data_IF_270777730651
#
_entry.id   IF_270777730651
#
_cell.length_a   1.000
_cell.length_b   1.000
_cell.length_c   1.000
_cell.angle_alpha   90.00
_cell.angle_beta   90.00
_cell.angle_gamma   90.00
#
_symmetry.space_group_name_H-M   'P 1'
#
loop_
_entity.id
_entity.type
_entity.pdbx_description
1 polymer ?
#
# COMPACT_ATOMS: atom_id res chain seq x y z
N UNK A 1 13.68 -7.52 -8.93
CA UNK A 1 12.80 -8.60 -9.00
C UNK A 1 13.31 -9.33 -10.02
N UNK A 2 15.01 -9.20 -10.63
CA UNK A 2 14.77 -9.97 -11.50
C UNK A 2 14.82 -11.34 -10.89
N UNK A 3 14.23 -12.23 -12.39
CA UNK A 3 13.80 -13.44 -12.41
C UNK A 3 13.04 -13.55 -11.46
N UNK A 4 11.57 -13.09 -11.59
CA UNK A 4 10.00 -13.26 -11.10
C UNK A 4 9.64 -12.86 -12.51
N UNK A 5 8.60 -13.21 -12.65
CA UNK A 5 7.15 -12.72 -13.19
C UNK A 5 6.38 -11.26 -12.51
N UNK A 6 6.47 -10.20 -12.73
CA UNK A 6 5.94 -8.94 -11.74
C UNK A 6 5.22 -8.40 -12.75
N UNK A 7 3.67 -8.40 -12.32
CA UNK A 7 3.20 -7.35 -13.23
C UNK A 7 2.60 -6.11 -12.24
N UNK A 8 2.94 -5.18 -13.09
CA UNK A 8 2.85 -3.67 -12.06
C UNK A 8 1.22 -3.34 -12.50
N UNK A 9 0.08 -2.74 -11.51
CA UNK A 9 -1.33 -2.37 -12.12
C UNK A 9 -1.40 -0.90 -11.26
N UNK A 10 -0.11 -0.44 -10.97
CA UNK A 10 -0.58 0.77 -10.32
C UNK A 10 -0.72 1.93 -11.36
N UNK A 11 -1.60 2.66 -11.17
CA UNK A 11 -1.69 4.08 -11.90
C UNK A 11 -1.52 5.24 -11.27
N UNK A 12 -0.79 6.53 -11.90
CA UNK A 12 -1.03 7.78 -11.12
C UNK A 12 -2.07 8.09 -11.22
N UNK A 13 -2.02 9.30 -9.72
CA UNK A 13 -3.34 9.40 -9.06
C UNK A 13 -4.54 8.38 -8.40
N UNK A 14 -4.22 6.96 -8.36
CA UNK A 14 -5.76 6.51 -8.01
C UNK A 14 -5.70 6.93 -6.83
N UNK A 15 -7.71 6.67 -6.51
CA UNK A 15 -7.83 6.66 -5.39
C UNK A 15 -8.40 4.87 -5.28
N UNK A 16 -8.99 4.39 -3.75
CA UNK A 16 -9.27 3.55 -3.94
C UNK A 16 -10.40 2.64 -4.82
N UNK A 17 -11.42 3.57 -4.81
CA UNK A 17 -12.44 3.74 -5.62
C UNK A 17 -12.05 3.69 -7.14
N UNK A 18 -10.87 4.30 -7.49
CA UNK A 18 -10.30 3.78 -9.36
C UNK A 18 -9.96 2.68 -8.96
N UNK A 19 -9.31 1.56 -7.91
CA UNK A 19 -8.72 0.40 -7.93
C UNK A 19 -10.12 -0.61 -7.68
N UNK A 20 -10.34 -0.35 -7.09
CA UNK A 20 -11.97 -1.22 -6.55
C UNK A 20 -12.74 -1.29 -7.80
N UNK A 21 -13.03 -0.52 -9.19
CA UNK A 21 -13.69 -0.21 -9.57
C UNK A 21 -12.88 -1.24 -11.31
N UNK A 22 -11.70 -0.92 -11.21
CA UNK A 22 -10.56 -1.96 -11.93
C UNK A 22 -11.06 -3.49 -11.63
N UNK A 23 -10.84 -4.02 -10.19
CA UNK A 23 -10.50 -5.39 -10.14
C UNK A 23 -12.06 -5.65 -10.46
N UNK A 24 -13.64 -4.94 -10.28
CA UNK A 24 -14.33 -5.51 -10.53
C UNK A 24 -15.05 -5.49 -12.37
N UNK A 25 -13.69 -4.54 -13.10
CA UNK A 25 -13.56 -4.96 -14.56
C UNK A 25 -12.51 -5.45 -15.04
N UNK A 26 -12.04 -6.59 -14.61
CA UNK A 26 -11.36 -7.89 -14.53
C UNK A 26 -10.12 -7.54 -14.64
N UNK A 27 -9.53 -6.61 -13.94
CA UNK A 27 -8.05 -6.39 -14.03
C UNK A 27 -7.06 -7.28 -13.38
N UNK A 28 -8.01 -8.37 -12.17
CA UNK A 28 -7.10 -9.61 -12.18
C UNK A 28 -7.39 -10.84 -12.63
N UNK A 29 -8.41 -10.78 -14.02
CA UNK A 29 -8.44 -11.72 -14.51
C UNK A 29 -7.48 -12.44 -15.33
N UNK A 30 -7.69 -13.53 -15.67
CA UNK A 30 -6.74 -14.35 -16.63
C UNK A 30 -5.56 -14.27 -16.18
N UNK A 31 -5.19 -14.65 -14.96
CA UNK A 31 -3.90 -14.96 -14.36
C UNK A 31 -4.26 -15.30 -12.63
N UNK A 32 -3.36 -16.26 -12.51
CA UNK A 32 -2.57 -16.53 -11.09
C UNK A 32 -1.55 -15.54 -10.35
N UNK A 33 -2.33 -15.32 -9.22
CA UNK A 33 -1.13 -14.09 -8.74
C UNK A 33 -0.28 -15.24 -7.34
N UNK A 34 1.36 -15.74 -6.77
CA UNK A 34 1.12 -16.15 -5.69
C UNK A 34 1.24 -15.11 -4.25
N UNK A 35 1.95 -14.05 -5.10
CA UNK A 35 1.81 -12.84 -3.97
C UNK A 35 1.29 -11.73 -4.36
N UNK A 36 0.41 -10.49 -3.71
CA UNK A 36 -0.37 -9.14 -4.32
C UNK A 36 0.12 -8.29 -3.03
N UNK A 37 0.72 -6.98 -3.74
CA UNK A 37 0.93 -6.35 -2.91
C UNK A 37 0.23 -5.35 -3.05
N UNK A 38 -0.36 -4.61 -2.13
CA UNK A 38 -1.20 -3.53 -2.23
C UNK A 38 -0.99 -1.95 -1.44
N UNK A 39 -0.66 -1.43 -2.07
CA UNK A 39 -0.40 0.32 -1.47
C UNK A 39 -1.09 1.05 -2.20
N UNK A 40 -2.24 1.95 -1.48
CA UNK A 40 -3.24 2.75 -1.55
C UNK A 40 -3.53 3.48 -0.67
N UNK A 41 -4.34 5.01 -1.07
CA UNK A 41 -5.18 5.84 -0.45
C UNK A 41 -4.61 7.23 0.08
N UNK A 42 -3.66 7.25 -0.44
CA UNK A 42 -2.35 8.75 -0.66
C UNK A 42 -3.17 9.61 -1.34
N UNK A 43 -4.18 9.33 -2.14
CA UNK A 43 -4.70 10.35 -3.47
C UNK A 43 -6.08 10.34 -2.37
N UNK A 44 -6.06 9.64 -1.88
CA UNK A 44 -7.96 9.83 -0.98
C UNK A 44 -7.78 10.96 0.23
N UNK A 45 -6.49 11.28 0.68
CA UNK A 45 -6.13 12.31 1.72
C UNK A 45 -6.87 13.49 1.63
N UNK A 46 -6.71 13.99 0.55
CA UNK A 46 -7.47 15.22 -0.13
C UNK A 46 -8.94 15.35 -0.19
N UNK A 47 -9.67 14.37 -0.29
CA UNK A 47 -11.12 14.19 -0.85
C UNK A 47 -11.79 13.21 -0.04
N UNK A 48 -11.40 12.62 0.78
CA UNK A 48 -12.31 11.56 1.95
C UNK A 48 -11.55 11.89 3.03
N UNK A 49 -12.60 11.51 4.02
CA UNK A 49 -12.55 11.46 5.82
C UNK A 49 -11.56 9.77 5.85
N UNK A 50 -10.59 10.15 7.16
CA UNK A 50 -10.17 8.76 7.82
C UNK A 50 -11.09 7.74 7.63
N UNK A 51 -12.25 7.44 8.08
CA UNK A 51 -13.19 6.82 7.66
C UNK A 51 -13.46 6.02 6.44
N UNK A 52 -13.42 6.82 5.65
CA UNK A 52 -13.81 6.31 4.17
C UNK A 52 -12.35 5.73 3.77
N UNK A 53 -11.23 6.65 3.68
CA UNK A 53 -10.09 5.72 3.47
C UNK A 53 -10.10 4.26 3.84
N UNK A 54 -9.88 4.68 5.02
CA UNK A 54 -10.01 3.16 5.61
C UNK A 54 -11.05 2.01 5.33
N UNK A 55 -12.08 2.10 5.04
CA UNK A 55 -13.05 1.38 4.53
C UNK A 55 -13.05 1.23 2.87
N UNK A 56 -12.20 2.22 2.32
CA UNK A 56 -11.81 2.01 0.92
C UNK A 56 -10.72 1.19 0.82
N UNK A 57 -9.42 0.81 1.61
CA UNK A 57 -8.64 0.18 1.67
C UNK A 57 -9.38 -1.05 2.00
N UNK A 58 -9.77 -1.41 2.88
CA UNK A 58 -10.71 -2.59 3.30
C UNK A 58 -10.96 -3.23 2.10
N UNK A 59 -12.32 -2.37 1.10
CA UNK A 59 -12.71 -3.04 0.18
C UNK A 59 -12.04 -3.34 -0.15
N UNK A 60 -11.19 -3.02 -1.14
CA UNK A 60 -9.99 -3.19 -2.25
C UNK A 60 -9.72 -4.55 -1.40
N UNK A 61 -8.92 -4.84 -0.31
CA UNK A 61 -8.29 -6.33 0.01
C UNK A 61 -9.60 -7.13 -0.22
N UNK A 62 -10.38 -6.74 0.20
CA UNK A 62 -11.69 -8.18 0.21
C UNK A 62 -11.95 -8.19 -1.55
N UNK A 63 -12.01 -7.76 -2.28
CA UNK A 63 -11.87 -7.31 -3.64
C UNK A 63 -10.84 -8.47 -4.19
N UNK A 64 -10.28 -8.04 -3.98
CA UNK A 64 -8.39 -8.86 -4.11
C UNK A 64 -8.55 -10.40 -3.82
N UNK A 65 -9.01 -10.27 -2.18
CA UNK A 65 -9.15 -12.02 -2.10
C UNK A 65 -10.36 -12.34 -2.96
N UNK A 66 -11.39 -12.14 -2.98
CA UNK A 66 -12.54 -12.93 -3.91
C UNK A 66 -11.85 -13.08 -5.24
N UNK A 67 -11.04 -12.31 -5.74
CA UNK A 67 -10.45 -12.66 -7.26
C UNK A 67 -9.38 -13.29 -7.63
N UNK A 68 -8.34 -13.32 -6.61
CA UNK A 68 -7.15 -14.08 -6.51
C UNK A 68 -7.69 -15.03 -4.98
N UNK A 69 -8.25 -15.71 -4.38
CA UNK A 69 -8.02 -16.01 -3.32
C UNK A 69 -7.07 -17.29 -2.83
N UNK A 70 -6.27 -17.52 -3.78
CA UNK A 70 -5.03 -18.44 -3.28
C UNK A 70 -3.39 -17.21 -3.37
N UNK A 71 -3.71 -15.65 -3.53
CA UNK A 71 -2.49 -15.09 -3.49
C UNK A 71 -2.59 -14.85 -1.99
N UNK A 72 -1.31 -14.78 -1.90
CA UNK A 72 -0.79 -14.18 -0.65
C UNK A 72 -0.70 -12.88 -0.54
N UNK A 73 -1.81 -12.28 0.35
CA UNK A 73 -1.84 -10.60 -0.19
C UNK A 73 -1.20 -9.86 1.16
N UNK A 74 -0.48 -8.95 0.83
CA UNK A 74 0.12 -8.17 1.65
C UNK A 74 -0.10 -6.49 1.72
N UNK A 75 -0.58 -6.03 2.41
CA UNK A 75 -1.15 -4.63 2.69
C UNK A 75 -0.33 -3.81 3.11
N UNK A 76 0.57 -3.04 2.44
CA UNK A 76 0.80 -1.89 3.00
C UNK A 76 0.01 -0.29 3.43
N UNK A 77 0.78 -0.32 4.82
CA UNK A 77 0.24 1.37 5.34
C UNK A 77 0.61 2.22 4.08
N UNK A 78 -0.27 3.26 4.54
CA UNK A 78 0.06 4.25 3.68
C UNK A 78 1.45 5.21 4.11
N UNK A 79 2.10 5.12 2.55
CA UNK A 79 3.26 5.76 2.92
C UNK A 79 3.47 7.08 3.52
N UNK A 80 4.21 7.47 4.56
CA UNK A 80 4.21 8.79 5.15
C UNK A 80 4.49 10.13 4.20
N UNK A 81 3.38 11.08 3.97
CA UNK A 81 3.72 12.26 2.93
C UNK A 81 4.10 13.58 4.28
N UNK A 82 4.86 14.96 3.78
CA UNK A 82 4.85 15.75 4.48
C UNK A 82 3.64 16.81 4.58
N UNK A 83 3.48 17.15 5.65
CA UNK A 83 2.69 17.86 6.33
C UNK A 83 0.84 17.05 6.46
N UNK A 84 0.57 15.85 6.80
CA UNK A 84 0.33 14.78 7.02
C UNK A 84 0.47 13.32 7.69
N UNK A 85 1.48 13.07 7.93
CA UNK A 85 2.41 12.40 8.87
C UNK A 85 1.14 11.79 9.88
N UNK A 86 0.47 12.74 11.30
CA UNK A 86 -0.08 12.41 11.75
C UNK A 86 -1.82 11.61 11.53
N UNK A 87 -1.87 12.21 10.98
CA UNK A 87 -3.26 11.42 10.03
C UNK A 87 -2.86 10.16 9.59
N UNK A 88 -1.69 10.06 8.58
CA UNK A 88 -1.22 9.06 8.30
C UNK A 88 -1.22 7.70 9.13
N UNK A 89 -0.38 8.10 10.01
CA UNK A 89 -0.31 7.66 11.25
C UNK A 89 -1.49 6.83 11.86
N UNK A 90 -2.29 7.67 12.12
CA UNK A 90 -3.85 7.29 12.43
C UNK A 90 -5.11 6.18 11.72
N UNK A 91 -4.18 6.40 10.80
CA UNK A 91 -5.39 5.45 9.53
C UNK A 91 -4.28 4.15 9.41
N UNK A 92 -3.06 4.36 9.49
CA UNK A 92 -2.48 3.02 9.46
C UNK A 92 -2.57 2.08 10.40
N UNK A 93 -2.73 2.80 12.05
CA UNK A 93 -2.77 2.14 13.12
C UNK A 93 -4.89 1.48 13.38
N UNK A 94 -5.59 2.23 12.46
CA UNK A 94 -6.80 1.69 12.37
C UNK A 94 -6.83 0.27 11.64
N UNK A 95 -6.24 0.83 10.30
CA UNK A 95 -6.12 -0.39 9.38
C UNK A 95 -5.57 -1.44 9.72
N UNK A 96 -4.38 -1.48 10.40
CA UNK A 96 -3.74 -2.44 10.87
C UNK A 96 -4.34 -3.44 12.10
N UNK A 97 -5.01 -2.92 13.14
CA UNK A 97 -5.70 -3.49 14.17
C UNK A 97 -7.67 -4.07 13.14
N UNK A 98 -7.79 -3.55 11.90
CA UNK A 98 -8.81 -4.44 10.84
C UNK A 98 -7.70 -5.51 9.89
N UNK A 99 -7.06 -5.58 9.96
CA UNK A 99 -6.26 -6.29 9.00
C UNK A 99 -5.73 -7.79 9.24
N UNK A 100 -4.82 -7.47 10.71
CA UNK A 100 -4.31 -8.76 11.05
C UNK A 100 -4.57 -9.79 10.99
N UNK A 101 -5.80 -10.02 10.72
CA UNK A 101 -6.70 -11.23 11.15
C UNK A 101 -6.72 -12.16 9.67
N UNK A 102 -6.64 -11.26 8.38
CA UNK A 102 -7.30 -11.61 7.44
C UNK A 102 -5.60 -11.59 5.74
N UNK A 103 -4.36 -10.66 6.02
CA UNK A 103 -4.23 -10.55 5.27
C UNK A 103 -2.30 -10.01 6.18
N UNK A 104 -1.53 -10.35 5.42
CA UNK A 104 0.00 -9.60 5.83
C UNK A 104 -0.16 -8.13 5.85
N UNK A 105 -0.29 -7.01 6.78
CA UNK A 105 0.05 -5.78 7.17
C UNK A 105 1.71 -5.43 6.85
N UNK A 106 1.68 -4.47 6.31
CA UNK A 106 3.54 -4.19 6.19
C UNK A 106 3.23 -2.50 6.56
N UNK A 107 4.11 -2.24 7.53
CA UNK A 107 4.02 -0.62 8.10
C UNK A 107 5.48 -0.28 7.85
N UNK A 108 6.08 0.30 6.48
CA UNK A 108 7.11 1.33 6.22
C UNK A 108 7.31 2.84 6.82
N UNK A 109 6.07 3.21 7.88
CA UNK A 109 6.53 4.48 8.08
C UNK A 109 8.17 4.58 8.89
N UNK A 110 8.17 3.59 9.87
CA UNK A 110 9.58 3.99 10.36
C UNK A 110 10.53 3.87 9.66
N UNK A 111 10.61 3.50 8.15
CA UNK A 111 11.83 3.21 8.13
C UNK A 111 11.53 4.41 6.63
N UNK A 112 10.73 5.35 6.40
CA UNK A 112 10.79 6.75 6.01
C UNK A 112 10.81 7.87 6.64
N UNK A 113 10.30 7.61 8.14
CA UNK A 113 10.54 8.67 8.97
C UNK A 113 11.56 8.57 9.86
N UNK A 114 11.78 10.29 9.83
CA UNK A 114 12.47 10.71 11.71
C UNK A 114 12.18 10.15 13.00
N UNK A 115 12.77 10.09 13.97
CA UNK A 115 12.15 9.61 15.08
C UNK A 115 11.39 10.00 16.02
N UNK A 116 10.99 11.40 14.91
CA UNK A 116 9.63 12.09 15.43
C UNK A 116 8.67 11.58 14.76
N UNK A 117 8.95 10.34 12.85
CA UNK A 117 7.70 10.16 13.07
C UNK A 117 7.39 11.37 11.67
N UNK A 118 8.37 12.35 11.56
CA UNK A 118 7.75 13.11 10.69
C UNK A 118 9.07 12.26 9.09
N UNK A 119 8.73 13.14 8.25
CA UNK A 119 9.30 12.57 6.79
C UNK A 119 11.10 12.75 6.82
N UNK A 120 11.73 11.57 6.25
CA UNK A 120 12.99 11.98 6.30
C UNK A 120 13.19 12.31 4.66
N UNK A 121 13.25 13.76 4.94
CA UNK A 121 13.62 14.55 3.49
C UNK A 121 14.20 13.81 2.63
N UNK A 122 15.48 13.36 2.84
CA UNK A 122 16.60 12.60 2.00
C UNK A 122 16.01 11.46 1.13
N UNK A 123 15.12 10.89 2.04
CA UNK A 123 14.19 9.32 0.83
C UNK A 123 13.13 9.97 0.02
N UNK A 124 12.84 10.93 -0.17
CA UNK A 124 11.72 11.68 -0.79
C UNK A 124 11.77 12.87 -1.98
N UNK A 125 11.92 12.91 -3.11
CA UNK A 125 11.99 14.05 -3.99
C UNK A 125 11.07 14.79 -3.79
N UNK A 126 9.60 15.18 -3.22
CA UNK A 126 8.74 16.24 -3.33
C UNK A 126 7.96 16.14 -1.96
N UNK A 127 8.50 15.53 -0.99
CA UNK A 127 7.54 14.97 0.01
C UNK A 127 6.54 14.22 0.11
N UNK A 128 6.04 13.68 -1.02
CA UNK A 128 5.11 12.36 -1.29
C UNK A 128 5.65 11.19 -2.15
N UNK A 129 6.89 11.50 -3.06
CA UNK A 129 7.35 10.24 -3.50
C UNK A 129 8.29 9.78 -3.57
N UNK A 130 8.79 8.71 -2.84
CA UNK A 130 9.98 8.02 -2.62
C UNK A 130 10.98 8.46 -3.72
N UNK A 131 12.26 8.96 -3.33
CA UNK A 131 13.34 8.82 -4.42
C UNK A 131 14.30 7.31 -4.44
N UNK A 132 14.99 7.41 -5.50
CA UNK A 132 15.94 6.24 -5.44
C UNK A 132 16.33 5.21 -4.09
N UNK A 133 16.16 6.06 -3.52
CA UNK A 133 17.06 5.59 -1.98
C UNK A 133 15.66 4.97 -0.77
N UNK A 134 14.84 6.03 -1.21
CA UNK A 134 13.37 5.45 -0.73
C UNK A 134 13.00 4.17 -1.20
N UNK A 135 12.63 4.34 -2.29
CA UNK A 135 12.84 2.72 -2.95
C UNK A 135 13.42 1.99 -2.80
N UNK A 136 14.83 1.65 -2.65
CA UNK A 136 15.27 0.61 -2.57
C UNK A 136 15.71 0.30 -0.53
N UNK A 137 14.97 1.12 -0.35
CA UNK A 137 14.51 0.71 1.14
C UNK A 137 13.45 0.07 1.19
N UNK A 138 12.65 0.40 0.78
CA UNK A 138 11.05 -0.05 0.59
C UNK A 138 11.27 -1.93 -0.29
N UNK A 139 12.10 -1.91 -0.96
CA UNK A 139 12.29 -3.07 -1.79
C UNK A 139 13.21 -4.24 -0.82
N UNK A 140 13.86 -3.87 -0.01
CA UNK A 140 14.84 -4.70 0.73
C UNK A 140 13.38 -5.14 1.80
N UNK A 141 13.02 -4.50 2.34
CA UNK A 141 11.61 -4.99 3.60
C UNK A 141 10.76 -6.03 2.50
N UNK A 142 10.54 -5.34 1.09
CA UNK A 142 9.59 -6.38 0.31
C UNK A 142 9.91 -7.62 -0.16
N UNK A 143 11.43 -7.72 -0.19
CA UNK A 143 11.88 -8.93 -0.42
C UNK A 143 11.83 -10.10 0.35
N UNK A 144 12.02 -9.43 1.69
CA UNK A 144 11.88 -10.47 2.89
C UNK A 144 10.37 -11.30 2.73
N UNK A 145 9.26 -10.91 2.21
CA UNK A 145 8.05 -11.26 1.73
C UNK A 145 7.85 -12.14 0.70
N UNK A 146 8.99 -12.04 0.02
CA UNK A 146 8.94 -12.62 -1.65
C UNK A 146 9.82 -14.29 -1.53
N UNK A 147 10.81 -14.37 -0.22
CA UNK A 147 11.30 -15.09 -0.22
C UNK A 147 11.07 -16.34 0.80
N UNK A 148 10.18 -16.12 1.29
CA UNK A 148 9.41 -17.00 2.38
C UNK A 148 8.39 -17.38 2.03
#
# INVERSE_FOLDING_TARGET
FKNRSVRNLGFGWDKTENVLWRIYHGELDGFKANMIFLLIGTNNLQFNTDKEILQGILQVTEAIKIRQPQAKLCVMGILPRANTEKRIQQINKELRKKLEQNCIYINLSNLLTDKNGIINSSLFSDGLHPNTKGYEKIAEVLKTYLDN
#
